data_IF_540954736095
#
_entry.id   IF_540954736095
#
_cell.length_a   1.000
_cell.length_b   1.000
_cell.length_c   1.000
_cell.angle_alpha   90.00
_cell.angle_beta   90.00
_cell.angle_gamma   90.00
#
_symmetry.space_group_name_H-M   'P 1'
#
loop_
_entity.id
_entity.type
_entity.pdbx_description
1 polymer ?
#
# COMPACT_ATOMS: atom_id res chain seq x y z
N UNK A 1 8.37 -22.06 -4.04
CA UNK A 1 9.66 -21.72 -4.48
C UNK A 1 10.30 -21.15 -3.71
N UNK A 2 11.27 -21.73 -3.18
CA UNK A 2 12.40 -21.05 -2.42
C UNK A 2 12.95 -20.28 -3.19
N UNK A 3 13.25 -19.07 -2.46
CA UNK A 3 14.57 -18.09 -3.48
C UNK A 3 15.86 -18.35 -3.96
N UNK A 4 16.09 -19.67 -2.96
CA UNK A 4 17.45 -20.21 -3.76
C UNK A 4 17.11 -20.96 -4.81
N UNK A 5 16.38 -21.44 -5.02
CA UNK A 5 15.88 -22.46 -6.21
C UNK A 5 15.02 -21.94 -7.44
N UNK A 6 15.38 -20.39 -7.50
CA UNK A 6 14.86 -19.76 -9.09
C UNK A 6 16.22 -19.23 -9.78
N UNK A 7 16.13 -19.78 -10.96
CA UNK A 7 17.01 -19.33 -11.60
C UNK A 7 16.98 -18.23 -12.59
N UNK A 8 16.04 -17.22 -11.89
CA UNK A 8 15.57 -16.12 -12.43
C UNK A 8 15.05 -15.93 -14.03
N UNK A 9 14.40 -16.49 -14.32
CA UNK A 9 14.33 -17.28 -16.45
C UNK A 9 12.91 -16.18 -16.31
N UNK A 10 13.30 -16.02 -17.91
CA UNK A 10 11.74 -14.74 -17.87
C UNK A 10 10.32 -15.91 -18.30
N UNK A 11 10.48 -17.50 -18.32
CA UNK A 11 9.45 -17.93 -17.66
C UNK A 11 8.82 -18.16 -16.41
N UNK A 12 9.56 -18.21 -15.52
CA UNK A 12 9.46 -17.87 -13.68
C UNK A 12 8.81 -16.56 -13.44
N UNK A 13 9.48 -15.21 -14.41
CA UNK A 13 8.91 -14.09 -13.95
C UNK A 13 7.20 -14.17 -14.56
N UNK A 14 6.94 -14.86 -15.56
CA UNK A 14 6.15 -15.27 -16.56
C UNK A 14 5.10 -15.67 -15.58
N UNK A 15 5.58 -16.94 -14.51
CA UNK A 15 4.81 -17.42 -13.93
C UNK A 15 4.00 -16.27 -12.69
N UNK A 16 4.78 -15.65 -11.93
CA UNK A 16 5.26 -14.74 -11.11
C UNK A 16 4.28 -13.49 -11.09
N UNK A 17 4.10 -12.95 -12.06
CA UNK A 17 3.03 -11.33 -13.14
C UNK A 17 1.78 -12.08 -12.85
N UNK A 18 1.78 -13.42 -13.57
CA UNK A 18 0.53 -13.89 -14.05
C UNK A 18 -0.35 -14.30 -12.30
N UNK A 19 0.31 -14.76 -11.54
CA UNK A 19 -0.07 -14.61 -10.07
C UNK A 19 -0.39 -13.65 -9.18
N UNK A 20 0.68 -12.98 -8.93
CA UNK A 20 0.64 -11.68 -7.95
C UNK A 20 0.22 -10.13 -9.34
N UNK A 21 0.73 -9.84 -10.09
CA UNK A 21 0.28 -8.55 -10.76
C UNK A 21 -0.79 -8.03 -11.88
N UNK A 22 -1.78 -9.22 -11.77
CA UNK A 22 -3.29 -9.63 -12.19
C UNK A 22 -4.44 -8.45 -11.68
N UNK A 23 -4.74 -7.71 -11.86
CA UNK A 23 -5.80 -6.91 -11.69
C UNK A 23 -6.91 -7.75 -11.53
N UNK A 24 -7.63 -8.05 -9.90
CA UNK A 24 -8.70 -8.02 -9.85
C UNK A 24 -9.56 -7.26 -9.33
N UNK A 25 -10.52 -6.61 -9.96
CA UNK A 25 -11.20 -5.63 -9.35
C UNK A 25 -12.31 -6.23 -8.35
N UNK A 26 -11.68 -5.60 -6.92
CA UNK A 26 -12.61 -5.56 -5.82
C UNK A 26 -14.02 -4.33 -5.17
N UNK A 27 -14.94 -4.54 -5.09
CA UNK A 27 -15.72 -3.74 -4.88
C UNK A 27 -15.34 -2.59 -3.19
N UNK A 28 -14.62 -3.29 -2.68
CA UNK A 28 -14.26 -2.68 -1.32
C UNK A 28 -12.35 -1.58 -2.16
N UNK A 29 -11.94 -2.10 -2.35
CA UNK A 29 -10.68 -1.12 -2.99
C UNK A 29 -10.90 -0.44 -4.39
N UNK A 30 -10.85 -0.73 -5.02
CA UNK A 30 -11.02 -0.23 -6.61
C UNK A 30 -12.01 0.52 -7.00
N UNK A 31 -13.30 -0.54 -6.90
CA UNK A 31 -14.43 -0.14 -7.43
C UNK A 31 -14.41 1.27 -6.59
N UNK A 32 -14.40 2.72 -7.39
CA UNK A 32 -14.99 3.70 -6.83
C UNK A 32 -16.18 4.66 -7.51
N UNK A 33 -17.68 5.28 -6.95
CA UNK A 33 -18.31 5.97 -7.88
C UNK A 33 -18.01 7.01 -7.78
N UNK A 34 -17.75 7.54 -9.62
CA UNK A 34 -17.55 8.65 -10.37
C UNK A 34 -18.45 9.43 -9.60
N UNK A 35 -17.52 10.93 -8.63
CA UNK A 35 -18.59 12.13 -8.57
C UNK A 35 -19.71 12.54 -9.35
N UNK A 36 -19.25 12.89 -10.96
CA UNK A 36 -19.51 13.69 -11.71
C UNK A 36 -20.77 12.62 -12.87
N UNK A 37 -20.08 11.37 -12.86
CA UNK A 37 -21.31 10.21 -13.69
C UNK A 37 -22.02 9.59 -13.16
N UNK A 38 -22.01 9.92 -11.64
CA UNK A 38 -22.56 8.46 -10.80
C UNK A 38 -22.43 7.05 -10.69
N UNK A 39 -21.63 6.49 -12.17
CA UNK A 39 -21.44 5.32 -12.35
C UNK A 39 -19.65 4.67 -11.32
N UNK A 40 -19.92 3.71 -11.18
CA UNK A 40 -18.89 2.92 -10.81
C UNK A 40 -18.17 2.48 -11.48
N UNK A 41 -16.60 2.73 -11.61
CA UNK A 41 -15.52 2.37 -12.19
C UNK A 41 -14.43 2.18 -11.56
N UNK A 42 -13.46 1.05 -11.93
CA UNK A 42 -11.74 1.04 -11.39
C UNK A 42 -10.97 2.23 -11.34
N UNK A 43 -10.80 2.70 -10.20
CA UNK A 43 -10.24 3.80 -10.00
C UNK A 43 -8.63 3.79 -10.58
N UNK A 44 -8.22 2.62 -11.21
CA UNK A 44 -7.25 2.34 -11.61
C UNK A 44 -7.30 1.94 -13.32
N UNK A 45 -8.46 2.35 -13.79
CA UNK A 45 -8.83 2.60 -14.97
C UNK A 45 -8.45 0.65 -15.86
N UNK A 46 -8.80 0.05 -15.20
CA UNK A 46 -9.06 -1.71 -15.14
C UNK A 46 -10.67 -1.80 -15.83
N UNK A 47 -11.14 -2.85 -17.04
CA UNK A 47 -9.67 -3.22 -17.71
C UNK A 47 -9.43 -2.07 -18.72
N UNK A 48 -7.85 -1.96 -18.92
CA UNK A 48 -7.45 -0.89 -19.90
C UNK A 48 -7.75 -1.85 -21.28
N UNK A 49 -7.83 -0.32 -22.61
CA UNK A 49 -8.04 -0.55 -24.44
C UNK A 49 -6.83 -1.76 -24.32
N UNK A 50 -7.79 -2.08 -25.59
CA UNK A 50 -6.59 -3.09 -26.08
C UNK A 50 -7.08 -2.87 -27.64
N UNK A 51 -6.01 -3.46 -28.70
CA UNK A 51 -4.40 -3.41 -28.60
C UNK A 51 -3.82 -2.68 -28.41
N UNK A 52 -2.62 -2.89 -27.43
CA UNK A 52 -1.10 -1.83 -27.80
C UNK A 52 -0.16 -2.17 -27.35
N UNK A 53 0.55 -2.11 -28.09
CA UNK A 53 1.42 -2.69 -28.95
C UNK A 53 2.90 -1.59 -28.49
N UNK A 54 2.54 -0.35 -28.30
CA UNK A 54 3.16 1.08 -28.23
C UNK A 54 3.32 1.56 -27.00
N UNK A 55 4.20 1.80 -25.99
CA UNK A 55 4.25 2.91 -25.49
C UNK A 55 3.78 3.76 -25.30
N UNK A 56 2.98 4.59 -24.59
CA UNK A 56 2.14 6.23 -24.78
C UNK A 56 2.89 6.81 -23.57
N UNK A 57 2.37 8.23 -23.06
CA UNK A 57 2.17 9.04 -22.40
C UNK A 57 1.55 10.07 -22.89
N UNK A 58 0.32 9.77 -22.00
CA UNK A 58 -1.02 11.05 -22.72
C UNK A 58 -2.11 10.75 -21.56
N UNK A 59 -2.95 11.66 -21.87
CA UNK A 59 -4.41 11.70 -20.93
C UNK A 59 -5.23 10.99 -20.93
N UNK A 60 -5.29 9.59 -22.02
CA UNK A 60 -6.47 9.12 -22.64
C UNK A 60 -7.06 7.98 -21.41
N UNK A 61 -6.30 7.58 -20.50
CA UNK A 61 -6.64 6.79 -18.86
C UNK A 61 -6.98 8.15 -17.62
N UNK A 62 -6.41 9.09 -17.79
CA UNK A 62 -6.71 9.85 -16.99
C UNK A 62 -6.69 11.43 -17.56
N UNK A 63 -8.14 12.44 -17.27
CA UNK A 63 -7.85 13.10 -18.33
C UNK A 63 -7.29 14.49 -17.41
N UNK A 64 -7.04 14.31 -16.09
CA UNK A 64 -6.16 14.85 -15.24
C UNK A 64 -4.72 15.31 -15.50
N UNK A 65 -4.25 14.35 -15.39
CA UNK A 65 -2.82 14.04 -15.14
C UNK A 65 -2.27 13.11 -16.24
N UNK A 66 -1.35 13.36 -17.23
CA UNK A 66 -0.56 12.40 -17.49
C UNK A 66 0.28 11.38 -17.25
N UNK A 67 -0.11 9.87 -17.81
CA UNK A 67 0.45 8.41 -17.25
C UNK A 67 0.86 8.17 -18.28
N UNK A 68 1.90 7.35 -17.96
CA UNK A 68 3.05 6.43 -19.02
C UNK A 68 1.69 5.13 -18.64
N UNK A 69 1.38 4.54 -19.90
CA UNK A 69 0.46 3.30 -20.74
C UNK A 69 2.07 2.56 -21.37
N UNK A 70 2.46 1.43 -20.92
CA UNK A 70 2.87 0.46 -21.61
C UNK A 70 2.67 -0.01 -22.10
N UNK A 71 2.94 -0.81 -23.52
CA UNK A 71 2.77 -1.39 -23.99
C UNK A 71 2.15 -2.75 -23.63
N UNK A 72 1.19 -3.52 -23.76
CA UNK A 72 0.39 -4.55 -22.89
C UNK A 72 -0.21 -5.88 -24.01
N UNK A 73 -0.09 -6.79 -23.68
CA UNK A 73 -0.92 -8.18 -24.19
C UNK A 73 -2.26 -8.52 -23.50
N UNK A 74 -2.21 -7.63 -22.30
CA UNK A 74 -2.92 -8.54 -21.24
C UNK A 74 -4.07 -6.77 -20.62
N UNK A 75 -5.21 -7.15 -20.60
CA UNK A 75 -5.80 -5.76 -20.20
C UNK A 75 -6.00 -5.68 -18.91
N UNK A 76 -5.54 -6.25 -17.60
CA UNK A 76 -5.72 -6.32 -16.56
C UNK A 76 -4.73 -6.61 -15.88
N UNK A 77 -3.46 -6.54 -16.03
CA UNK A 77 -1.93 -6.57 -16.35
C UNK A 77 -1.49 -4.80 -15.49
N UNK A 78 -0.97 -5.26 -14.40
CA UNK A 78 -1.05 -4.08 -13.17
C UNK A 78 0.99 -3.83 -13.96
N UNK A 79 1.21 -2.24 -14.29
CA UNK A 79 2.99 -2.15 -14.44
C UNK A 79 3.66 -2.85 -13.18
N UNK A 80 4.83 -3.35 -13.62
CA UNK A 80 5.47 -3.22 -13.00
C UNK A 80 6.89 -3.31 -13.61
N UNK A 81 8.21 -3.56 -12.74
CA UNK A 81 9.52 -3.70 -12.66
C UNK A 81 10.38 -5.01 -12.90
N UNK A 82 10.29 -5.64 -14.00
CA UNK A 82 10.86 -6.99 -14.05
C UNK A 82 11.53 -7.21 -12.58
N UNK A 83 13.10 -6.95 -12.84
CA UNK A 83 13.95 -6.99 -11.58
C UNK A 83 13.32 -6.63 -10.39
N UNK A 84 12.30 -5.92 -9.78
CA UNK A 84 11.64 -6.10 -8.17
C UNK A 84 10.85 -6.93 -8.36
N UNK A 85 9.77 -7.36 -9.40
CA UNK A 85 9.34 -8.49 -9.24
C UNK A 85 9.82 -9.66 -9.13
N UNK A 86 11.07 -10.08 -9.35
CA UNK A 86 11.79 -11.13 -9.77
C UNK A 86 12.35 -11.15 -8.13
N UNK A 87 12.76 -10.22 -7.44
CA UNK A 87 13.57 -10.17 -6.38
C UNK A 87 12.25 -10.40 -5.31
N UNK A 88 11.09 -9.65 -5.30
CA UNK A 88 10.19 -9.80 -4.56
C UNK A 88 9.26 -10.76 -4.13
N UNK A 89 9.10 -10.98 -5.71
CA UNK A 89 8.17 -12.32 -5.55
C UNK A 89 6.74 -12.18 -5.60
N UNK A 90 6.67 -11.50 -4.98
CA UNK A 90 4.99 -10.85 -4.90
C UNK A 90 4.59 -9.27 -5.52
N UNK A 91 3.20 -8.87 -5.63
CA UNK A 91 3.13 -7.88 -6.64
C UNK A 91 3.55 -6.33 -6.22
N UNK A 92 3.81 -5.72 -7.17
CA UNK A 92 4.28 -4.48 -6.67
C UNK A 92 3.63 -3.31 -7.66
N UNK A 93 3.56 -2.24 -7.15
CA UNK A 93 2.84 -0.96 -7.54
C UNK A 93 4.05 0.36 -7.89
N UNK A 94 3.98 0.10 -9.42
CA UNK A 94 4.75 0.62 -10.10
C UNK A 94 4.08 1.64 -11.16
N UNK A 95 4.73 2.87 -10.74
CA UNK A 95 4.00 3.91 -12.05
C UNK A 95 5.20 4.91 -12.30
N UNK A 96 5.73 4.95 -13.25
CA UNK A 96 6.35 6.50 -14.05
C UNK A 96 5.81 7.79 -13.12
N UNK A 97 6.68 8.56 -12.79
CA UNK A 97 6.56 9.87 -12.23
C UNK A 97 6.40 10.45 -13.56
N UNK A 98 5.67 11.04 -14.29
CA UNK A 98 5.39 11.63 -15.21
C UNK A 98 5.06 13.25 -14.96
N UNK A 99 5.12 14.01 -13.60
CA UNK A 99 4.51 14.97 -13.23
C UNK A 99 6.17 16.21 -13.57
N UNK A 100 5.29 17.27 -14.26
CA UNK A 100 5.73 18.43 -14.02
C UNK A 100 5.98 19.53 -12.96
N UNK A 101 4.77 19.21 -12.50
CA UNK A 101 4.05 20.55 -11.55
C UNK A 101 4.70 20.62 -9.85
N UNK A 102 5.17 19.25 -10.02
CA UNK A 102 5.81 19.36 -8.29
C UNK A 102 4.68 18.16 -7.57
N UNK A 103 3.85 17.82 -8.38
CA UNK A 103 2.44 16.67 -7.63
C UNK A 103 3.28 15.00 -7.32
N UNK A 104 4.51 14.94 -7.19
CA UNK A 104 5.49 13.93 -6.70
C UNK A 104 5.86 14.43 -5.58
N UNK A 105 6.37 15.49 -5.22
CA UNK A 105 6.94 16.54 -4.13
C UNK A 105 5.95 16.71 -3.25
N UNK A 106 4.64 17.01 -3.57
CA UNK A 106 3.39 17.45 -2.46
C UNK A 106 2.81 15.80 -2.48
N UNK A 107 2.97 14.79 -3.21
CA UNK A 107 2.79 13.33 -2.54
C UNK A 107 3.83 13.40 -1.77
N UNK A 108 4.92 13.06 -1.69
CA UNK A 108 5.50 12.77 -0.62
C UNK A 108 5.69 13.23 0.63
N UNK A 109 5.70 14.76 0.28
CA UNK A 109 5.65 16.18 1.29
C UNK A 109 4.13 15.38 2.47
N UNK A 110 3.14 15.10 2.05
CA UNK A 110 2.10 14.59 2.73
C UNK A 110 1.98 13.17 3.39
N UNK A 111 3.35 12.53 2.78
CA UNK A 111 3.62 11.51 3.50
C UNK A 111 4.25 11.46 4.96
N UNK A 112 5.31 12.48 4.44
CA UNK A 112 6.20 13.11 5.39
C UNK A 112 5.93 13.39 6.43
N UNK A 113 4.79 14.81 5.97
CA UNK A 113 4.05 15.10 7.44
C UNK A 113 2.58 15.05 7.95
N UNK A 114 2.97 13.57 7.19
CA UNK A 114 1.76 12.41 7.76
C UNK A 114 1.23 12.58 9.32
N UNK A 115 0.66 13.23 10.11
CA UNK A 115 0.68 13.24 11.20
C UNK A 115 0.94 11.88 11.93
N UNK A 116 1.62 11.48 13.02
CA UNK A 116 1.79 10.23 13.44
C UNK A 116 0.38 10.04 14.62
N UNK A 117 -0.19 8.90 14.39
CA UNK A 117 -1.53 8.11 15.38
C UNK A 117 -1.08 8.42 16.65
N UNK A 118 -1.61 9.11 17.35
CA UNK A 118 -0.96 9.93 18.94
C UNK A 118 -1.56 8.74 19.79
N UNK A 119 -0.65 8.21 20.60
CA UNK A 119 -1.26 7.24 21.63
C UNK A 119 -2.81 7.64 22.29
N UNK A 120 -3.09 5.96 22.19
CA UNK A 120 -4.50 6.36 22.86
C UNK A 120 -4.77 6.95 24.26
N UNK A 121 -5.30 7.72 24.80
CA UNK A 121 -5.27 7.99 26.22
C UNK A 121 -5.31 6.63 27.01
N UNK A 122 -4.97 7.07 28.43
CA UNK A 122 -4.93 5.59 29.55
C UNK A 122 -6.65 5.33 29.85
N UNK A 123 -7.34 6.64 29.98
CA UNK A 123 -8.89 6.24 29.83
C UNK A 123 -9.86 5.17 28.81
N UNK A 124 -8.53 5.71 27.43
CA UNK A 124 -9.34 4.92 26.39
C UNK A 124 -9.14 3.39 26.26
N UNK A 125 -7.97 3.27 26.58
CA UNK A 125 -7.15 1.98 26.52
C UNK A 125 -8.37 1.30 28.14
N UNK A 126 -8.28 1.85 29.07
CA UNK A 126 -9.24 1.47 29.91
C UNK A 126 -10.42 1.20 29.84
N UNK A 127 -11.54 1.78 28.89
CA UNK A 127 -12.60 1.51 28.29
C UNK A 127 -12.58 0.95 27.66
N UNK A 128 -11.63 0.21 26.99
CA UNK A 128 -11.43 -1.04 26.02
C UNK A 128 -11.08 -2.32 26.75
N UNK A 129 -10.73 -2.24 27.81
CA UNK A 129 -10.10 -2.99 28.67
C UNK A 129 -11.48 -3.62 29.58
N UNK A 130 -12.30 -2.51 30.19
CA UNK A 130 -13.34 -3.17 30.87
C UNK A 130 -14.29 -3.83 30.28
N UNK A 131 -14.55 -4.45 29.21
CA UNK A 131 -15.34 -5.54 29.13
C UNK A 131 -14.73 -6.91 29.75
N UNK A 132 -13.70 -7.19 29.15
CA UNK A 132 -12.93 -7.89 29.43
C UNK A 132 -12.15 -8.22 31.07
N UNK A 133 -12.74 -7.46 31.45
CA UNK A 133 -12.01 -7.69 32.89
C UNK A 133 -12.44 -8.73 34.49
N UNK A 134 -12.32 -9.67 34.97
CA UNK A 134 -12.80 -10.95 35.52
C UNK A 134 -12.88 -10.37 36.80
N UNK A 135 -14.40 -10.62 37.08
CA UNK A 135 -15.55 -9.91 37.92
C UNK A 135 -14.91 -10.88 39.28
N UNK A 136 -14.24 -11.64 39.26
CA UNK A 136 -13.37 -13.07 40.78
C UNK A 136 -12.60 -11.90 41.29
N UNK A 137 -11.41 -11.39 40.54
CA UNK A 137 -10.51 -10.20 40.57
C UNK A 137 -10.21 -8.99 40.00
N UNK A 138 -10.97 -7.78 40.34
CA UNK A 138 -11.20 -7.03 39.39
C UNK A 138 -10.23 -5.98 39.08
N UNK A 139 -9.23 -6.11 40.30
CA UNK A 139 -8.35 -5.17 40.02
C UNK A 139 -7.26 -5.38 39.41
N UNK A 140 -6.63 -6.60 39.92
CA UNK A 140 -5.53 -7.71 39.45
C UNK A 140 -5.96 -7.90 38.21
N UNK A 141 -6.88 -8.10 37.61
CA UNK A 141 -7.36 -8.20 36.26
C UNK A 141 -7.03 -7.17 35.02
N UNK A 142 -7.46 -5.56 36.23
CA UNK A 142 -7.93 -4.96 35.14
C UNK A 142 -5.85 -4.37 34.51
N UNK A 143 -5.50 -4.02 35.90
CA UNK A 143 -3.66 -3.82 35.81
C UNK A 143 -3.07 -5.12 35.33
N UNK A 144 -3.30 -5.88 35.06
CA UNK A 144 -2.42 -6.95 34.24
C UNK A 144 -3.03 -7.06 32.75
N UNK A 145 -4.22 -6.22 32.19
CA UNK A 145 -4.65 -6.16 31.35
C UNK A 145 -4.12 -4.99 30.66
N UNK A 146 -4.11 -4.13 31.84
CA UNK A 146 -3.56 -2.96 31.41
C UNK A 146 -2.23 -2.59 30.54
N UNK A 147 -1.75 -3.44 31.49
CA UNK A 147 0.07 -3.22 31.34
C UNK A 147 0.25 -4.14 30.15
N UNK A 148 -0.35 -5.69 29.85
CA UNK A 148 -0.36 -6.34 28.54
C UNK A 148 -0.41 -5.17 27.20
N UNK A 149 -1.51 -4.48 27.43
CA UNK A 149 -1.95 -3.62 26.74
C UNK A 149 -0.82 -2.67 26.06
N UNK A 150 -0.56 -2.38 27.18
CA UNK A 150 0.83 -0.49 27.33
C UNK A 150 1.78 -1.16 26.85
N UNK A 151 1.92 -2.36 26.89
CA UNK A 151 3.59 -2.99 26.32
C UNK A 151 3.71 -2.92 25.04
N UNK A 152 2.68 -3.72 24.79
CA UNK A 152 2.18 -3.87 23.18
C UNK A 152 2.19 -2.75 22.33
N UNK A 153 1.87 -1.24 22.96
CA UNK A 153 1.34 0.08 21.78
C UNK A 153 2.30 1.02 22.08
N UNK A 154 3.98 0.42 21.70
CA UNK A 154 5.14 1.14 21.48
C UNK A 154 4.64 1.72 20.20
N UNK A 155 4.27 3.10 20.05
CA UNK A 155 4.31 3.89 18.83
C UNK A 155 5.65 4.40 18.63
N UNK A 156 6.17 3.87 18.08
CA UNK A 156 7.14 4.01 17.03
C UNK A 156 7.08 5.15 15.78
N UNK A 157 7.13 6.29 15.93
CA UNK A 157 7.41 7.14 14.40
C UNK A 157 7.92 6.53 13.14
N UNK A 158 7.28 6.81 12.27
CA UNK A 158 7.59 6.81 10.63
C UNK A 158 9.14 7.36 10.99
N UNK A 159 9.46 8.47 11.52
CA UNK A 159 10.36 9.31 11.91
C UNK A 159 11.47 8.45 12.37
N UNK A 160 11.33 7.97 13.63
CA UNK A 160 11.91 7.46 14.59
C UNK A 160 12.37 6.33 14.35
N UNK A 161 11.72 5.45 13.27
CA UNK A 161 12.03 4.45 12.40
C UNK A 161 12.80 4.41 11.18
N UNK A 162 12.76 5.46 10.40
CA UNK A 162 13.86 5.88 9.61
C UNK A 162 15.12 6.39 10.12
N UNK A 163 15.50 7.16 11.50
CA UNK A 163 16.17 7.51 12.29
C UNK A 163 16.98 5.97 12.61
N UNK A 164 16.16 4.91 13.23
CA UNK A 164 16.87 3.64 13.86
C UNK A 164 17.22 2.92 12.49
N UNK A 165 16.69 2.51 11.32
CA UNK A 165 16.84 1.94 10.69
C UNK A 165 18.15 2.71 9.53
N UNK A 166 18.56 3.83 9.78
CA UNK A 166 19.84 4.60 8.89
C UNK A 166 20.56 5.02 9.93
N UNK A 167 20.37 4.61 10.80
CA UNK A 167 21.51 4.62 12.04
C UNK A 167 21.67 6.34 12.00
N UNK A 168 20.47 7.38 12.27
CA UNK A 168 20.57 8.80 12.35
C UNK A 168 20.36 9.12 13.70
N UNK A 169 21.03 10.28 14.60
CA UNK A 169 20.79 10.50 15.91
C UNK A 169 19.35 10.77 15.65
N UNK A 170 18.55 10.64 16.87
CA UNK A 170 16.82 10.82 17.23
C UNK A 170 16.98 12.79 17.41
N UNK A 171 17.00 13.34 16.67
CA UNK A 171 16.97 14.94 16.73
C UNK A 171 15.72 15.05 18.46
#
# INVERSE_FOLDING_TARGET
MKPTEMDYTIYQLMLVINRVQRHNCSHEYCQRKNNRTCQRGCRFYFPRTMPHDQPTVDKSLNPRHYMFDAARNDDRMNNYVRAIIAAWLANTDAAVCTDDEGATADYLAKYCSKQEKRSESLLEVGRKIAPYVNAGRPITSFFAKMLNKLVGERDISAQEEMHLLLNLPLA
#
